data_IF_955587506727
#
_entry.id   IF_955587506727
#
_cell.length_a   1.000
_cell.length_b   1.000
_cell.length_c   1.000
_cell.angle_alpha   90.00
_cell.angle_beta   90.00
_cell.angle_gamma   90.00
#
_symmetry.space_group_name_H-M   'P 1'
#
loop_
_entity.id
_entity.type
_entity.pdbx_description
1 polymer ?
#
# COMPACT_ATOMS: atom_id res chain seq x y z
N UNK A 1 -75.72 -3.59 -9.81
CA UNK A 1 -76.83 -4.44 -9.49
C UNK A 1 -77.10 -5.49 -10.75
N UNK A 2 -76.11 -6.86 -10.47
CA UNK A 2 -76.08 -7.81 -11.22
C UNK A 2 -75.75 -8.88 -10.13
N UNK A 3 -76.87 -9.75 -9.53
CA UNK A 3 -76.54 -10.85 -9.04
C UNK A 3 -76.30 -11.93 -9.69
N UNK A 4 -75.57 -12.90 -9.14
CA UNK A 4 -76.13 -14.66 -9.28
C UNK A 4 -74.67 -15.56 -8.52
N UNK A 5 -75.07 -15.92 -7.68
CA UNK A 5 -74.48 -17.02 -6.87
C UNK A 5 -74.61 -18.54 -7.41
N UNK A 6 -73.48 -19.24 -6.70
CA UNK A 6 -73.65 -20.75 -6.27
C UNK A 6 -73.75 -21.30 -7.35
N UNK A 7 -72.74 -22.85 -6.92
CA UNK A 7 -72.42 -24.03 -6.92
C UNK A 7 -71.52 -24.97 -7.35
N UNK A 8 -71.06 -25.99 -7.41
CA UNK A 8 -70.61 -26.60 -6.26
C UNK A 8 -70.22 -28.52 -6.78
N UNK A 9 -69.44 -29.26 -6.16
CA UNK A 9 -68.65 -30.43 -6.20
C UNK A 9 -67.62 -30.86 -7.11
N UNK A 10 -66.83 -31.64 -6.59
CA UNK A 10 -66.53 -32.41 -5.78
C UNK A 10 -65.29 -33.23 -6.65
N UNK A 11 -64.48 -34.05 -5.36
CA UNK A 11 -63.23 -34.62 -5.47
C UNK A 11 -61.98 -35.05 -6.00
N UNK A 12 -61.13 -34.99 -5.20
CA UNK A 12 -60.76 -35.95 -4.11
C UNK A 12 -59.47 -36.67 -4.65
N UNK A 13 -58.67 -36.85 -3.98
CA UNK A 13 -57.68 -37.89 -4.46
C UNK A 13 -56.34 -37.58 -2.97
N UNK A 14 -56.56 -37.81 -2.06
CA UNK A 14 -55.21 -38.25 -1.34
C UNK A 14 -54.22 -39.03 -1.86
N UNK A 15 -53.13 -38.74 -2.15
CA UNK A 15 -51.51 -39.38 -2.54
C UNK A 15 -50.43 -39.37 -1.69
N UNK A 16 -50.10 -39.55 -1.03
CA UNK A 16 -48.89 -39.42 -0.20
C UNK A 16 -48.01 -41.11 -0.76
N UNK A 17 -46.69 -40.28 -1.27
CA UNK A 17 -46.04 -41.09 -1.11
C UNK A 17 -44.39 -40.45 -1.77
N UNK A 18 -43.16 -40.66 -0.54
CA UNK A 18 -42.23 -40.56 -0.65
C UNK A 18 -41.20 -39.88 -1.23
N UNK A 19 -41.00 -38.71 -0.28
CA UNK A 19 -39.03 -37.66 -0.92
C UNK A 19 -38.15 -38.31 -0.38
N UNK A 20 -37.65 -39.19 -1.34
CA UNK A 20 -36.34 -39.43 -1.18
C UNK A 20 -35.45 -38.52 -0.42
N UNK A 21 -35.08 -38.81 0.74
CA UNK A 21 -33.63 -38.52 0.89
C UNK A 21 -32.66 -38.30 0.14
N UNK A 22 -32.37 -37.06 -0.59
CA UNK A 22 -31.12 -37.32 -0.71
C UNK A 22 -30.37 -36.06 0.04
N UNK A 23 -29.12 -36.69 0.81
CA UNK A 23 -28.36 -35.56 1.99
C UNK A 23 -27.77 -34.96 0.53
N UNK A 24 -27.86 -33.83 0.82
CA UNK A 24 -27.09 -32.28 0.13
C UNK A 24 -25.72 -32.59 1.31
N UNK A 25 -24.69 -32.78 0.34
CA UNK A 25 -23.70 -32.27 0.79
C UNK A 25 -23.55 -30.88 1.30
N UNK A 26 -23.58 -30.20 2.77
CA UNK A 26 -23.73 -28.87 3.29
C UNK A 26 -22.33 -28.52 2.99
N UNK A 27 -21.92 -28.31 1.57
CA UNK A 27 -20.72 -27.45 1.14
C UNK A 27 -20.49 -26.97 2.43
N UNK A 28 -19.49 -26.47 3.32
CA UNK A 28 -19.03 -24.99 3.88
C UNK A 28 -18.87 -24.18 3.08
N UNK A 29 -20.21 -23.29 3.09
CA UNK A 29 -20.30 -21.59 2.30
C UNK A 29 -18.72 -21.09 3.93
N UNK A 30 -17.82 -20.76 2.90
CA UNK A 30 -16.67 -19.96 2.87
C UNK A 30 -17.09 -18.98 2.51
N UNK A 31 -17.40 -17.83 3.48
CA UNK A 31 -17.68 -16.59 3.69
C UNK A 31 -18.60 -15.81 2.71
N UNK A 32 -19.85 -15.66 3.73
CA UNK A 32 -21.28 -14.74 2.99
C UNK A 32 -20.49 -13.75 3.28
N UNK A 33 -19.89 -12.95 2.37
CA UNK A 33 -19.71 -11.54 1.87
C UNK A 33 -20.23 -10.30 2.63
N UNK A 34 -19.63 -9.44 3.07
CA UNK A 34 -20.12 -8.29 4.14
C UNK A 34 -21.84 -8.10 3.81
N UNK A 35 -22.65 -8.77 3.74
CA UNK A 35 -24.03 -8.64 3.56
C UNK A 35 -24.57 -6.87 4.05
N UNK A 36 -24.06 -6.11 4.74
CA UNK A 36 -23.93 -4.91 5.05
C UNK A 36 -23.86 -4.08 4.38
N UNK A 37 -22.37 -4.37 3.50
CA UNK A 37 -22.28 -3.34 2.85
C UNK A 37 -21.22 -2.34 3.81
N UNK A 38 -20.72 -2.70 5.08
CA UNK A 38 -19.64 -1.19 5.57
C UNK A 38 -18.98 -0.59 4.91
N UNK A 39 -18.66 0.61 5.08
CA UNK A 39 -17.78 1.62 4.63
C UNK A 39 -16.55 0.93 5.44
N UNK A 40 -15.66 1.08 4.55
CA UNK A 40 -13.81 1.27 5.20
C UNK A 40 -13.11 2.18 4.66
N UNK A 41 -12.26 3.21 5.28
CA UNK A 41 -11.58 4.26 5.04
C UNK A 41 -10.39 4.03 4.72
N UNK A 42 -9.52 3.50 3.99
CA UNK A 42 -8.14 3.17 3.47
C UNK A 42 -7.31 4.54 4.07
N UNK A 43 -6.90 4.81 4.99
CA UNK A 43 -5.52 6.02 4.91
C UNK A 43 -4.34 5.78 3.60
N UNK A 44 -4.31 6.37 2.80
CA UNK A 44 -2.63 5.94 2.39
C UNK A 44 -2.08 7.80 2.10
N UNK A 45 -0.77 6.99 2.21
CA UNK A 45 0.22 8.56 1.97
C UNK A 45 0.35 8.64 1.03
N UNK A 46 0.70 10.07 0.77
CA UNK A 46 0.84 10.82 -0.27
C UNK A 46 1.61 10.60 -1.36
N UNK A 47 1.83 9.77 -2.23
CA UNK A 47 2.54 9.92 -3.13
C UNK A 47 3.66 8.74 -3.28
N UNK A 48 3.36 7.77 -1.80
CA UNK A 48 4.96 6.45 -2.03
C UNK A 48 3.87 4.91 -2.42
N UNK A 49 4.68 4.76 -4.34
CA UNK A 49 3.46 4.44 -5.36
C UNK A 49 3.81 2.51 -4.54
N UNK A 50 4.45 1.93 -3.93
CA UNK A 50 4.35 0.74 -2.72
C UNK A 50 2.98 0.83 -2.26
N UNK A 51 2.44 2.05 -1.43
CA UNK A 51 1.81 2.11 -0.43
C UNK A 51 0.04 2.10 -1.49
N UNK A 52 0.47 3.43 -2.42
CA UNK A 52 -0.91 3.51 -3.44
C UNK A 52 -1.19 1.80 -3.92
N UNK A 53 0.32 1.46 -4.29
CA UNK A 53 -0.45 0.00 -5.08
C UNK A 53 -1.14 -1.19 -4.38
N UNK A 54 -0.84 -1.57 -3.24
CA UNK A 54 -1.22 -2.18 -1.95
C UNK A 54 -2.66 -1.66 -1.91
N UNK A 55 -2.72 -0.57 -1.69
CA UNK A 55 -4.34 0.52 -1.11
C UNK A 55 -5.07 0.31 -2.42
N UNK A 56 -5.12 0.18 -3.23
CA UNK A 56 -5.49 0.48 -4.56
C UNK A 56 -6.21 -0.91 -4.83
N UNK A 57 -4.64 -2.29 -4.88
CA UNK A 57 -5.41 -3.61 -4.72
C UNK A 57 -6.50 -4.12 -3.91
N UNK A 58 -5.83 -3.53 -2.40
CA UNK A 58 -7.12 -4.43 -1.06
C UNK A 58 -8.74 -3.28 -1.42
N UNK A 59 -8.51 -2.61 -1.90
CA UNK A 59 -10.21 -1.37 -2.31
C UNK A 59 -10.71 -2.65 -3.21
N UNK A 60 -10.11 -2.63 -4.22
CA UNK A 60 -11.10 -3.74 -5.13
C UNK A 60 -11.04 -4.99 -4.54
N UNK A 61 -10.44 -5.62 -3.75
CA UNK A 61 -10.24 -7.00 -2.90
C UNK A 61 -11.95 -6.98 -2.39
N UNK A 62 -11.61 -5.63 -1.57
CA UNK A 62 -12.49 -5.57 -0.29
C UNK A 62 -14.26 -5.06 -1.02
N UNK A 63 -14.33 -4.47 -1.89
CA UNK A 63 -15.08 -3.75 -2.89
C UNK A 63 -15.87 -5.10 -3.33
N UNK A 64 -15.32 -6.08 -3.91
CA UNK A 64 -15.87 -7.37 -4.57
C UNK A 64 -16.08 -8.61 -3.45
N UNK A 65 -15.66 -8.43 -1.98
CA UNK A 65 -15.75 -8.93 -0.82
C UNK A 65 -17.24 -8.45 -0.34
N UNK A 66 -17.68 -7.45 -0.99
CA UNK A 66 -19.01 -6.79 -0.73
C UNK A 66 -18.74 -5.62 0.63
N UNK A 67 -17.97 -4.93 0.96
CA UNK A 67 -17.72 -3.67 1.79
C UNK A 67 -17.58 -2.58 0.50
N UNK A 68 -17.92 -1.20 0.86
CA UNK A 68 -17.43 0.08 0.09
C UNK A 68 -16.31 0.76 0.97
N UNK A 69 -15.20 0.02 0.05
CA UNK A 69 -13.81 0.83 0.40
C UNK A 69 -13.42 2.19 0.33
N UNK A 70 -13.28 2.99 0.27
CA UNK A 70 -12.71 3.74 -0.06
C UNK A 70 -11.27 4.61 0.52
N UNK A 71 -10.64 5.13 -0.49
CA UNK A 71 -9.45 5.40 -0.62
C UNK A 71 -9.04 7.24 -0.13
N UNK A 72 -8.12 7.51 0.83
CA UNK A 72 -8.48 8.45 0.97
C UNK A 72 -6.73 8.86 1.75
N UNK A 73 -6.26 10.15 0.78
CA UNK A 73 -4.72 10.34 0.52
C UNK A 73 -4.08 11.40 1.54
N UNK A 74 -3.16 11.25 2.64
CA UNK A 74 -2.82 12.13 3.17
C UNK A 74 -1.94 12.03 4.00
N UNK A 75 -0.98 13.15 4.27
CA UNK A 75 0.13 13.12 4.75
C UNK A 75 0.18 12.32 6.37
N UNK A 76 1.89 12.17 6.64
CA UNK A 76 2.28 11.19 7.71
C UNK A 76 1.26 11.34 9.19
N UNK A 77 1.27 12.81 9.57
CA UNK A 77 0.88 12.69 11.46
C UNK A 77 -0.39 12.80 10.63
N UNK A 78 -1.18 13.39 9.69
CA UNK A 78 -2.49 13.20 10.21
C UNK A 78 -3.36 11.63 9.50
N UNK A 79 -2.40 10.66 9.06
CA UNK A 79 -2.82 9.42 9.22
C UNK A 79 -2.92 8.93 10.25
N UNK A 80 -1.70 8.73 10.80
CA UNK A 80 -1.52 7.96 12.49
C UNK A 80 -2.79 9.07 13.28
N UNK A 81 -2.99 10.10 13.31
CA UNK A 81 -3.81 11.05 14.10
C UNK A 81 -5.46 10.36 13.72
N UNK A 82 -6.00 10.31 12.57
CA UNK A 82 -7.12 9.73 12.06
C UNK A 82 -7.32 8.50 12.52
N UNK A 83 -6.17 6.99 12.36
CA UNK A 83 -6.15 5.81 12.49
C UNK A 83 -6.35 5.89 14.42
N UNK A 84 -5.90 7.22 15.30
CA UNK A 84 -5.97 7.05 16.44
C UNK A 84 -8.05 7.57 16.82
N UNK A 85 -7.73 8.37 15.92
CA UNK A 85 -9.44 8.91 16.40
C UNK A 85 -10.40 8.00 15.25
N UNK A 86 -10.08 7.19 14.93
CA UNK A 86 -10.94 5.85 14.40
C UNK A 86 -12.05 7.24 13.03
N UNK A 87 -10.86 8.06 12.22
CA UNK A 87 -11.63 8.85 11.69
C UNK A 87 -10.80 8.02 9.86
N UNK A 88 -10.34 7.22 10.27
CA UNK A 88 -9.79 6.18 9.17
C UNK A 88 -9.89 4.51 9.79
N UNK A 89 -10.10 3.74 9.21
CA UNK A 89 -10.08 2.12 9.46
C UNK A 89 -8.57 1.47 9.40
N UNK A 90 -7.99 1.95 8.13
CA UNK A 90 -6.79 1.00 7.78
C UNK A 90 -5.36 1.86 7.26
N UNK A 91 -4.57 1.71 7.47
CA UNK A 91 -3.63 1.90 6.30
C UNK A 91 -2.17 0.65 6.55
N UNK A 92 -2.33 0.87 5.08
CA UNK A 92 -1.27 -0.38 4.85
C UNK A 92 0.27 -0.16 4.31
N UNK A 93 0.48 0.94 5.16
CA UNK A 93 2.34 1.34 4.81
C UNK A 93 3.24 1.93 5.53
N UNK A 94 2.79 1.42 6.86
CA UNK A 94 3.76 1.80 8.18
C UNK A 94 4.93 1.00 8.05
N UNK A 95 5.96 1.98 7.98
CA UNK A 95 7.41 1.45 7.98
C UNK A 95 8.28 1.32 9.09
N UNK A 96 8.48 -0.10 9.50
CA UNK A 96 8.82 -0.37 10.75
C UNK A 96 10.36 -1.12 10.65
N UNK A 97 11.04 -1.12 11.85
CA UNK A 97 10.88 -0.66 13.46
C UNK A 97 10.94 0.88 13.32
N UNK A 98 11.94 1.64 12.24
CA UNK A 98 12.60 2.29 12.86
C UNK A 98 11.85 4.35 11.91
N UNK A 99 11.34 4.12 10.85
CA UNK A 99 11.05 5.02 10.15
C UNK A 99 9.89 5.67 10.91
N UNK A 100 8.60 4.90 11.01
CA UNK A 100 7.57 5.33 11.73
C UNK A 100 7.56 4.72 13.28
N UNK A 101 8.60 4.71 14.13
CA UNK A 101 8.26 4.20 15.49
C UNK A 101 7.95 5.17 16.48
N UNK A 102 8.47 6.60 16.05
CA UNK A 102 7.97 7.31 16.70
C UNK A 102 6.70 7.58 17.04
N UNK A 103 5.96 7.69 15.53
CA UNK A 103 4.60 7.75 15.60
C UNK A 103 3.85 6.68 16.11
N UNK A 104 4.41 5.86 15.73
CA UNK A 104 3.90 4.09 16.33
C UNK A 104 4.05 4.10 17.95
N UNK A 105 5.05 5.00 18.77
CA UNK A 105 4.96 4.78 20.43
C UNK A 105 4.12 5.70 20.63
N UNK A 106 3.61 6.66 19.94
CA UNK A 106 3.23 8.24 20.62
C UNK A 106 1.33 8.00 20.29
N UNK A 107 0.97 7.14 19.28
CA UNK A 107 -0.14 6.39 18.75
C UNK A 107 -0.61 5.25 19.42
N UNK A 108 0.50 4.15 19.59
CA UNK A 108 -0.15 2.35 19.61
C UNK A 108 -1.10 2.08 20.82
N UNK A 109 -1.50 3.07 21.97
CA UNK A 109 -2.10 2.53 22.66
C UNK A 109 -3.80 2.52 21.56
N UNK A 110 -3.87 3.49 20.56
CA UNK A 110 -4.81 4.03 20.06
C UNK A 110 -5.07 3.32 18.44
N UNK A 111 -4.02 2.55 18.15
CA UNK A 111 -3.82 1.86 16.78
C UNK A 111 -3.41 0.53 17.48
N UNK A 112 -3.68 -0.23 16.17
CA UNK A 112 -3.28 -1.83 16.42
C UNK A 112 -2.81 -2.32 15.19
N UNK A 113 -1.18 -3.27 14.89
CA UNK A 113 -0.35 -3.59 13.96
C UNK A 113 -1.24 -4.86 14.09
N UNK A 114 -1.53 -4.91 12.53
CA UNK A 114 -2.28 -5.98 11.72
C UNK A 114 -1.59 -6.61 11.45
N UNK A 115 0.04 -6.27 11.28
CA UNK A 115 1.07 -7.54 11.08
C UNK A 115 1.90 -7.02 9.66
N UNK A 116 3.76 -7.72 9.67
CA UNK A 116 4.18 -6.93 8.11
C UNK A 116 3.71 -8.03 6.83
N UNK A 117 3.15 -7.03 5.89
CA UNK A 117 3.08 -7.96 3.89
C UNK A 117 4.23 -8.05 3.72
N UNK A 118 5.45 -7.09 3.85
CA UNK A 118 6.44 -7.10 3.30
C UNK A 118 7.40 -6.89 4.41
N UNK A 119 8.79 -7.76 4.28
CA UNK A 119 9.95 -7.71 5.66
C UNK A 119 11.22 -7.25 4.71
N UNK A 120 11.27 -6.98 3.49
CA UNK A 120 12.14 -6.80 2.45
C UNK A 120 12.72 -5.35 2.48
N UNK A 121 11.86 -4.15 2.76
CA UNK A 121 12.02 -2.89 2.50
C UNK A 121 13.27 -1.86 3.24
N UNK A 122 13.74 -0.97 2.22
CA UNK A 122 14.73 -0.28 3.04
C UNK A 122 14.49 1.06 2.18
N UNK A 123 15.52 2.52 2.89
CA UNK A 123 15.36 3.64 2.67
C UNK A 123 16.57 3.25 2.01
N UNK A 124 16.86 4.43 0.79
CA UNK A 124 17.81 4.54 0.10
C UNK A 124 18.43 6.17 -0.47
N UNK A 125 19.50 6.06 -0.76
CA UNK A 125 19.33 7.50 -1.76
C UNK A 125 20.44 6.61 -3.03
N UNK A 126 19.68 7.39 -3.98
CA UNK A 126 19.79 7.00 -5.00
C UNK A 126 20.63 8.24 -5.86
N UNK A 127 21.06 6.96 -7.03
CA UNK A 127 21.60 8.34 -7.82
C UNK A 127 21.68 7.69 -9.45
N UNK A 128 21.90 8.76 -10.62
CA UNK A 128 22.09 7.71 -11.71
C UNK A 128 22.77 6.70 -11.83
N UNK A 129 23.01 5.71 -12.45
CA UNK A 129 23.51 4.54 -13.01
C UNK A 129 25.26 4.84 -12.89
N UNK A 130 25.41 5.82 -13.73
CA UNK A 130 26.86 6.15 -14.31
C UNK A 130 27.75 7.54 -13.73
N UNK A 131 26.30 7.77 -12.15
CA UNK A 131 27.59 8.32 -11.69
C UNK A 131 28.48 8.20 -11.24
N UNK A 132 29.17 9.17 -10.91
CA UNK A 132 31.11 8.96 -10.78
C UNK A 132 31.10 8.76 -9.08
N UNK A 133 30.26 8.14 -8.40
CA UNK A 133 30.17 8.34 -7.07
C UNK A 133 29.44 6.71 -6.81
N UNK A 134 29.76 6.29 -5.55
CA UNK A 134 29.32 4.91 -5.04
C UNK A 134 28.96 4.79 -3.81
N UNK A 135 29.06 5.67 -2.90
CA UNK A 135 28.74 5.64 -1.84
C UNK A 135 28.45 7.22 -1.40
N UNK A 136 27.74 7.59 0.25
CA UNK A 136 27.31 8.08 0.70
C UNK A 136 28.65 9.12 1.09
N UNK A 137 29.68 8.95 1.57
CA UNK A 137 31.23 9.34 1.46
C UNK A 137 31.66 9.88 0.17
N UNK A 138 31.36 8.95 -0.79
CA UNK A 138 32.04 9.66 -2.01
C UNK A 138 31.04 10.71 -2.16
N UNK A 139 29.66 10.97 -2.20
CA UNK A 139 29.20 12.26 -2.05
C UNK A 139 29.33 13.41 -1.78
N UNK A 140 29.88 13.57 -0.62
CA UNK A 140 30.49 14.45 0.02
C UNK A 140 31.85 15.86 -0.99
N UNK A 141 32.64 14.47 -1.18
CA UNK A 141 33.24 14.62 -1.73
C UNK A 141 33.40 15.55 -3.73
N UNK A 142 32.27 15.09 -3.96
CA UNK A 142 32.01 14.85 -5.29
C UNK A 142 30.78 16.40 -5.67
N UNK A 143 29.76 16.59 -4.21
CA UNK A 143 29.19 17.34 -4.04
C UNK A 143 29.06 18.47 -5.36
N UNK A 144 29.68 19.32 -5.46
CA UNK A 144 29.67 20.12 -6.97
C UNK A 144 29.19 19.67 -8.13
N UNK A 145 29.18 18.09 -8.31
CA UNK A 145 29.50 17.86 -9.67
C UNK A 145 27.26 17.51 -9.12
N UNK A 146 26.94 17.19 -8.29
CA UNK A 146 24.92 17.11 -8.23
C UNK A 146 24.94 18.63 -8.10
N UNK A 147 25.00 19.65 -8.35
CA UNK A 147 24.80 21.22 -8.15
C UNK A 147 24.81 21.78 -6.80
N UNK A 148 25.65 20.69 -5.56
CA UNK A 148 25.64 20.86 -4.25
C UNK A 148 23.65 20.38 -4.13
N UNK A 149 22.94 19.45 -4.12
CA UNK A 149 21.53 19.16 -3.91
C UNK A 149 21.66 17.49 -4.11
N UNK A 150 20.58 17.88 -2.78
CA UNK A 150 20.07 16.36 -2.73
C UNK A 150 18.82 16.98 -3.24
N UNK A 151 17.78 16.39 -3.95
CA UNK A 151 16.29 15.78 -4.32
C UNK A 151 15.42 15.51 -3.52
N UNK A 152 14.70 15.63 -2.31
CA UNK A 152 13.98 15.39 -1.22
C UNK A 152 12.64 14.66 -1.84
N UNK A 153 11.83 14.05 -0.87
CA UNK A 153 10.47 13.80 -1.11
C UNK A 153 9.67 14.87 -0.16
N UNK A 154 8.51 14.84 0.21
CA UNK A 154 7.75 15.90 1.57
C UNK A 154 8.52 15.51 2.91
N UNK A 155 8.34 16.97 3.59
CA UNK A 155 8.87 17.39 4.70
C UNK A 155 8.61 16.50 5.61
N UNK A 156 7.08 16.13 5.87
CA UNK A 156 6.40 14.48 6.65
C UNK A 156 7.02 13.31 6.56
N UNK A 157 7.87 13.07 5.53
CA UNK A 157 8.33 11.70 5.32
C UNK A 157 9.62 11.66 6.17
N UNK A 158 8.92 9.58 6.88
CA UNK A 158 10.36 9.47 7.79
C UNK A 158 11.73 9.17 7.04
N UNK A 159 11.82 9.05 5.61
CA UNK A 159 13.06 9.14 4.67
C UNK A 159 13.79 10.58 5.06
N UNK A 160 12.45 11.76 4.71
CA UNK A 160 13.01 13.08 4.89
C UNK A 160 13.66 13.58 6.21
N UNK A 161 12.75 13.16 7.37
CA UNK A 161 13.54 13.24 8.54
C UNK A 161 14.76 12.60 8.75
N UNK A 162 14.55 11.10 8.78
CA UNK A 162 16.63 10.23 8.28
C UNK A 162 17.50 10.90 7.50
N UNK A 163 16.90 11.43 6.47
CA UNK A 163 17.78 12.12 5.75
C UNK A 163 18.42 13.32 6.17
N UNK A 164 17.49 14.37 6.99
CA UNK A 164 17.81 15.57 7.51
C UNK A 164 18.85 15.22 9.15
N UNK A 165 18.13 14.38 9.78
CA UNK A 165 18.89 14.27 10.94
C UNK A 165 20.15 12.85 11.34
N UNK A 166 20.05 12.21 10.34
CA UNK A 166 21.18 11.44 10.20
C UNK A 166 22.21 11.22 9.14
N UNK A 167 21.58 11.44 7.82
CA UNK A 167 22.46 10.94 6.82
C UNK A 167 23.29 12.68 6.55
N UNK A 168 22.61 13.31 6.15
CA UNK A 168 23.10 14.70 6.29
C UNK A 168 24.59 15.19 7.28
N UNK A 169 23.96 15.01 8.56
CA UNK A 169 25.07 15.64 9.60
C UNK A 169 26.38 14.27 9.83
N UNK A 170 26.05 12.93 9.26
CA UNK A 170 27.02 11.96 9.59
C UNK A 170 27.76 11.67 8.66
N UNK A 171 27.83 12.00 7.25
CA UNK A 171 28.52 12.43 5.51
C UNK A 171 29.45 13.86 5.54
N UNK A 172 28.94 14.94 6.55
CA UNK A 172 29.29 15.96 6.39
C UNK A 172 28.44 16.82 5.21
N UNK A 173 27.14 16.46 4.68
CA UNK A 173 26.69 17.02 3.29
C UNK A 173 26.15 18.69 3.72
N UNK A 174 26.14 19.21 4.90
CA UNK A 174 25.45 20.05 5.15
C UNK A 174 25.40 21.40 4.33
N UNK A 175 26.58 21.49 3.20
CA UNK A 175 26.73 22.41 2.52
C UNK A 175 25.76 22.34 1.70
N UNK A 176 25.06 20.92 0.99
CA UNK A 176 24.20 20.56 -0.34
C UNK A 176 22.81 21.27 0.14
N UNK A 177 22.22 21.88 -0.79
CA UNK A 177 20.85 21.88 -0.48
C UNK A 177 20.00 20.43 -0.31
N UNK A 178 19.05 20.54 0.98
CA UNK A 178 17.83 19.15 0.56
C UNK A 178 16.81 19.81 0.12
N UNK A 179 16.66 19.74 -1.01
CA UNK A 179 15.38 19.89 -1.57
C UNK A 179 14.06 19.23 -1.19
N UNK A 180 13.41 19.52 -0.78
CA UNK A 180 11.72 18.96 -0.24
C UNK A 180 10.91 19.03 -0.34
N UNK A 181 10.08 18.48 -1.63
CA UNK A 181 8.87 18.50 -1.91
C UNK A 181 7.57 18.12 -2.15
N UNK A 182 7.90 16.98 -2.76
CA UNK A 182 7.43 15.38 -2.91
C UNK A 182 7.59 14.60 -3.98
N UNK A 183 7.19 13.38 -3.62
CA UNK A 183 7.70 11.96 -4.67
C UNK A 183 7.30 12.41 -5.87
N UNK A 184 6.22 12.87 -6.35
CA UNK A 184 6.13 13.30 -7.43
C UNK A 184 7.06 14.47 -8.43
N UNK A 185 7.36 15.60 -7.27
CA UNK A 185 8.66 16.03 -8.11
C UNK A 185 9.69 15.26 -7.94
N UNK A 186 10.06 14.98 -7.00
CA UNK A 186 11.48 14.02 -6.65
C UNK A 186 11.77 12.82 -8.32
N UNK A 187 10.72 12.55 -8.47
CA UNK A 187 10.14 11.19 -9.67
C UNK A 187 10.39 12.33 -11.07
N UNK A 188 9.94 13.36 -10.80
CA UNK A 188 9.70 14.34 -12.26
C UNK A 188 11.21 14.59 -12.69
N UNK A 189 11.92 14.96 -11.60
CA UNK A 189 13.34 15.61 -11.74
C UNK A 189 14.84 14.10 -11.48
N UNK A 190 14.38 13.08 -11.30
CA UNK A 190 14.94 12.15 -11.53
C UNK A 190 14.86 11.55 -13.22
N UNK A 191 13.78 11.45 -13.49
CA UNK A 191 13.68 11.27 -14.85
C UNK A 191 14.14 11.82 -15.67
N UNK A 192 13.99 13.24 -15.52
CA UNK A 192 14.46 14.27 -16.17
C UNK A 192 16.21 14.35 -16.17
N UNK A 193 16.80 14.12 -15.46
CA UNK A 193 18.06 14.29 -15.71
C UNK A 193 18.71 12.89 -15.93
N UNK A 194 17.90 12.23 -15.53
CA UNK A 194 18.49 10.19 -15.98
C UNK A 194 18.31 10.57 -17.80
N UNK A 195 17.43 11.00 -17.96
CA UNK A 195 17.16 11.41 -19.89
C UNK A 195 18.12 12.20 -20.17
N UNK A 196 18.55 13.07 -19.60
CA UNK A 196 19.38 14.46 -19.64
C UNK A 196 21.04 14.03 -19.72
N UNK A 197 20.95 12.71 -18.88
CA UNK A 197 22.44 11.77 -18.83
C UNK A 197 23.08 13.21 -17.49
N UNK A 198 22.51 13.95 -16.87
CA UNK A 198 23.06 14.70 -16.13
C UNK A 198 22.86 14.26 -14.61
N UNK A 199 23.78 14.38 -13.70
CA UNK A 199 23.65 14.06 -12.42
C UNK A 199 22.97 14.00 -11.36
N UNK A 200 21.95 13.22 -10.75
CA UNK A 200 21.64 13.81 -9.77
C UNK A 200 21.64 13.25 -8.84
N UNK A 201 21.29 13.44 -7.42
CA UNK A 201 21.19 12.64 -6.18
C UNK A 201 19.59 12.98 -5.08
N UNK A 202 18.95 11.83 -5.04
CA UNK A 202 17.45 11.85 -4.78
C UNK A 202 17.25 10.96 -3.60
N UNK A 203 16.52 11.08 -2.44
CA UNK A 203 16.05 10.15 -1.94
C UNK A 203 14.86 9.33 -2.24
N UNK A 204 15.27 7.78 -2.23
CA UNK A 204 14.45 6.47 -2.59
C UNK A 204 13.76 5.33 -1.45
N UNK A 205 13.86 4.23 -1.92
CA UNK A 205 13.46 3.35 -0.85
C UNK A 205 13.06 2.03 -2.20
N UNK A 206 13.55 1.05 -1.62
CA UNK A 206 13.70 -0.46 -2.02
C UNK A 206 11.77 -0.82 -1.15
N UNK A 207 11.16 -1.75 -1.70
CA UNK A 207 10.89 -1.77 -3.69
C UNK A 207 10.42 -0.22 -3.97
N UNK A 208 10.92 -0.15 -5.06
CA UNK A 208 10.10 0.76 -5.92
C UNK A 208 10.26 0.49 -7.68
N UNK A 209 9.55 1.41 -8.35
CA UNK A 209 9.11 0.67 -9.54
C UNK A 209 10.23 1.37 -10.57
N UNK A 210 11.11 2.79 -10.20
CA UNK A 210 11.90 3.58 -10.23
C UNK A 210 13.16 2.76 -10.97
N UNK A 211 13.59 1.91 -10.03
CA UNK A 211 14.88 0.63 -10.31
C UNK A 211 14.72 -0.16 -11.46
N UNK A 212 13.41 -0.58 -11.95
CA UNK A 212 13.12 -0.96 -13.32
C UNK A 212 12.89 -0.76 -14.72
N UNK A 213 12.83 0.81 -14.23
CA UNK A 213 12.11 2.00 -15.21
C UNK A 213 13.26 2.76 -15.70
N UNK A 214 14.48 3.06 -14.98
CA UNK A 214 15.24 4.21 -14.96
C UNK A 214 16.90 3.80 -14.76
N UNK A 215 17.70 4.20 -15.48
CA UNK A 215 19.09 3.56 -14.83
C UNK A 215 19.34 4.71 -13.74
N UNK A 216 19.10 4.05 -12.77
CA UNK A 216 19.77 4.64 -11.34
C UNK A 216 20.27 3.51 -10.29
N UNK A 217 20.76 3.97 -9.38
CA UNK A 217 21.53 2.97 -8.56
C UNK A 217 21.62 3.42 -7.61
N UNK A 218 21.38 2.61 -6.15
CA UNK A 218 21.49 3.27 -4.41
C UNK A 218 23.17 3.38 -4.37
N UNK A 219 23.09 4.76 -3.47
CA UNK A 219 24.55 4.45 -2.59
C UNK A 219 24.65 4.00 -1.66
N UNK A 220 26.09 3.06 -1.37
CA UNK A 220 26.43 2.75 -0.49
C UNK A 220 26.62 3.73 0.97
N UNK A 221 26.39 3.13 2.14
CA UNK A 221 25.88 4.19 3.32
C UNK A 221 26.50 3.32 4.17
N UNK A 222 28.38 3.06 4.22
CA UNK A 222 29.57 2.56 5.01
C UNK A 222 28.56 2.87 6.69
N UNK A 223 28.29 4.21 7.09
CA UNK A 223 28.26 4.11 8.42
C UNK A 223 27.00 3.65 8.90
N UNK A 224 25.84 3.18 8.29
CA UNK A 224 24.70 3.04 8.19
C UNK A 224 23.73 3.79 8.58
N UNK A 225 22.87 4.87 8.37
CA UNK A 225 22.81 5.87 8.61
C UNK A 225 20.72 5.69 8.15
N UNK A 226 20.79 4.93 7.23
CA UNK A 226 19.90 4.03 6.76
C UNK A 226 19.34 3.17 6.31
N UNK A 227 20.42 1.69 6.76
CA UNK A 227 20.88 0.65 6.86
C UNK A 227 20.77 -0.18 7.51
N UNK A 228 18.62 -0.37 7.76
CA UNK A 228 18.26 -1.35 8.30
C UNK A 228 17.02 -1.84 6.93
N UNK A 229 17.02 -3.50 6.99
CA UNK A 229 15.53 -3.71 6.62
C UNK A 229 14.92 -3.39 7.56
N UNK A 230 13.57 -2.82 6.69
CA UNK A 230 12.51 -2.45 7.30
C UNK A 230 11.55 -3.27 7.01
N UNK A 231 10.01 -3.20 7.63
CA UNK A 231 8.96 -4.23 7.16
C UNK A 231 7.96 -2.99 6.52
N UNK A 232 6.59 -3.40 5.56
CA UNK A 232 5.79 -2.81 5.51
C UNK A 232 4.51 -3.06 6.53
N UNK A 233 3.85 -2.68 6.90
CA UNK A 233 2.93 -2.91 8.36
C UNK A 233 1.50 -2.19 7.42
N UNK A 234 0.79 -3.12 7.98
CA UNK A 234 -0.95 -2.58 7.88
C UNK A 234 -1.35 -2.07 9.28
N UNK A 235 -1.49 -1.53 9.99
CA UNK A 235 -1.85 -0.80 10.99
C UNK A 235 -3.20 -0.27 10.50
N UNK A 236 -4.74 0.00 11.87
CA UNK A 236 -6.00 0.12 12.12
C UNK A 236 -6.39 0.67 13.16
N UNK A 237 -7.29 1.20 13.32
CA UNK A 237 -7.99 1.87 14.56
C UNK A 237 -7.57 0.53 15.33
N UNK A 238 -8.07 1.14 16.65
CA UNK A 238 -7.62 -0.10 17.70
C UNK A 238 -9.14 -0.76 17.58
N UNK A 239 -10.52 -0.44 17.23
CA UNK A 239 -11.93 -1.38 17.14
C UNK A 239 -12.04 -2.32 15.85
N UNK A 240 -10.98 -1.88 15.01
CA UNK A 240 -10.94 -2.30 13.73
C UNK A 240 -11.30 -4.14 13.93
N UNK A 241 -10.99 -4.96 14.51
CA UNK A 241 -11.34 -6.29 14.77
C UNK A 241 -12.46 -6.49 15.12
N UNK A 242 -13.28 -5.76 15.99
CA UNK A 242 -14.85 -5.66 16.51
C UNK A 242 -15.51 -5.30 14.83
N UNK A 243 -15.17 -4.15 14.32
CA UNK A 243 -16.32 -3.65 13.24
C UNK A 243 -15.70 -4.63 11.63
N UNK A 244 -14.92 -5.05 11.72
CA UNK A 244 -14.58 -5.70 10.35
C UNK A 244 -14.05 -7.31 11.07
N UNK A 245 -14.49 -7.73 11.59
CA UNK A 245 -13.50 -9.50 12.04
C UNK A 245 -13.20 -9.87 10.90
N UNK A 246 -14.03 -10.27 9.61
CA UNK A 246 -13.41 -11.03 8.20
C UNK A 246 -12.10 -9.88 7.77
N UNK A 247 -12.28 -8.90 7.64
CA UNK A 247 -11.57 -8.08 6.87
C UNK A 247 -10.09 -8.53 7.74
N UNK A 248 -10.28 -7.98 8.86
CA UNK A 248 -8.82 -8.21 10.05
C UNK A 248 -8.38 -10.03 9.66
N UNK A 249 -8.95 -10.90 9.67
CA UNK A 249 -8.19 -12.24 9.11
C UNK A 249 -7.52 -12.06 8.01
N UNK A 250 -8.34 -11.21 6.73
CA UNK A 250 -7.75 -11.44 5.69
C UNK A 250 -6.29 -10.42 5.93
N UNK A 251 -6.79 -9.23 6.14
CA UNK A 251 -5.37 -8.54 6.13
C UNK A 251 -4.43 -8.87 7.06
N UNK A 252 -4.79 -9.56 8.29
CA UNK A 252 -3.16 -10.12 9.12
C UNK A 252 -2.43 -11.25 7.82
N UNK A 253 -3.21 -12.12 7.25
CA UNK A 253 -3.01 -13.05 6.98
C UNK A 253 -2.33 -12.58 4.98
N UNK A 254 -2.34 -11.05 5.32
CA UNK A 254 -1.59 -10.66 3.96
C UNK A 254 0.12 -10.75 3.76
N UNK A 255 0.28 -11.15 2.69
CA UNK A 255 1.94 -11.03 2.43
C UNK A 255 1.91 -10.46 1.12
N UNK A 256 2.95 -9.95 0.34
CA UNK A 256 2.89 -9.55 -0.89
C UNK A 256 5.15 -10.04 -1.40
N UNK A 257 5.48 -10.52 -1.97
CA UNK A 257 6.64 -10.58 -2.26
C UNK A 257 6.80 -9.15 -2.98
N UNK A 258 8.42 -9.08 -3.41
CA UNK A 258 8.64 -8.08 -4.00
C UNK A 258 8.85 -8.18 -5.27
N UNK A 259 8.32 -9.38 -5.87
CA UNK A 259 8.63 -10.09 -7.33
C UNK A 259 7.01 -9.32 -7.76
N UNK A 260 6.24 -10.16 -6.54
CA UNK A 260 4.12 -9.69 -7.00
C UNK A 260 4.59 -7.90 -7.52
N UNK A 261 5.34 -7.09 -6.04
CA UNK A 261 4.76 -5.89 -5.53
C UNK A 261 5.19 -5.09 -7.20
N UNK A 262 6.17 -5.62 -7.52
CA UNK A 262 6.81 -4.70 -8.74
C UNK A 262 5.91 -5.05 -10.13
N UNK A 263 5.73 -6.08 -10.10
CA UNK A 263 4.21 -6.09 -11.06
C UNK A 263 3.18 -5.81 -11.12
N UNK A 264 2.27 -5.28 -9.82
CA UNK A 264 1.33 -4.12 -9.57
C UNK A 264 1.89 -2.62 -10.01
N UNK A 265 3.14 -2.55 -8.91
CA UNK A 265 3.54 -0.96 -9.33
C UNK A 265 4.06 -0.59 -11.09
N UNK A 266 4.73 -1.65 -11.34
CA UNK A 266 4.83 -1.16 -12.79
C UNK A 266 3.73 -1.09 -13.67
N UNK A 267 2.80 -2.10 -13.43
CA UNK A 267 1.36 -1.95 -14.24
C UNK A 267 0.69 -0.68 -14.17
N UNK A 268 0.83 0.24 -13.02
CA UNK A 268 0.38 1.16 -12.34
C UNK A 268 0.85 2.09 -12.96
N UNK A 269 2.34 2.63 -13.03
CA UNK A 269 2.90 3.70 -12.71
C UNK A 269 4.36 4.26 -13.78
N UNK A 270 4.01 2.73 -14.96
CA UNK A 270 4.83 2.14 -15.75
C UNK A 270 3.75 2.80 -17.36
N UNK A 271 3.42 1.22 -17.02
CA UNK A 271 2.38 1.12 -18.17
C UNK A 271 0.89 1.61 -18.70
N UNK A 272 0.72 2.89 -17.17
CA UNK A 272 -0.60 2.90 -16.88
C UNK A 272 -0.60 5.03 -16.87
N UNK A 273 -1.18 5.37 -18.21
CA UNK A 273 -0.48 6.87 -18.39
C UNK A 273 -2.05 7.64 -17.42
N UNK A 274 -3.20 6.98 -16.45
CA UNK A 274 -4.21 7.77 -16.02
C UNK A 274 -4.10 7.32 -14.75
N UNK A 275 -5.05 8.47 -14.10
CA UNK A 275 -5.03 8.61 -12.77
C UNK A 275 -6.08 7.95 -11.68
N UNK A 276 -6.70 7.45 -12.29
CA UNK A 276 -7.73 6.26 -12.38
C UNK A 276 -7.23 4.96 -12.45
N UNK A 277 -7.03 4.34 -11.19
CA UNK A 277 -6.19 2.91 -11.06
C UNK A 277 -7.11 1.79 -11.50
N UNK A 278 -8.39 2.25 -11.08
CA UNK A 278 -9.12 0.97 -11.12
C UNK A 278 -9.36 0.27 -12.26
N UNK A 279 -9.56 0.58 -13.31
CA UNK A 279 -9.20 -0.15 -14.66
C UNK A 279 -7.84 -1.15 -15.12
N UNK A 280 -6.87 -0.41 -14.42
CA UNK A 280 -5.45 -1.29 -14.56
C UNK A 280 -5.14 -1.95 -13.08
N UNK A 281 -6.08 -2.07 -11.91
CA UNK A 281 -5.83 -2.91 -11.29
C UNK A 281 -6.64 -3.73 -11.57
N UNK A 282 -7.53 -3.59 -12.04
CA UNK A 282 -9.25 -4.82 -12.39
C UNK A 282 -8.26 -6.12 -12.79
N UNK A 283 -7.64 -5.09 -14.33
CA UNK A 283 -6.74 -5.85 -15.31
C UNK A 283 -5.90 -6.92 -14.62
N UNK A 284 -4.44 -6.09 -13.63
CA UNK A 284 -3.47 -6.72 -12.82
C UNK A 284 -4.62 -8.01 -12.29
N UNK A 285 -5.58 -7.92 -11.57
CA UNK A 285 -5.98 -8.82 -10.69
C UNK A 285 -6.73 -10.02 -11.36
N UNK A 286 -6.98 -9.54 -12.76
CA UNK A 286 -7.28 -11.03 -13.86
C UNK A 286 -6.23 -11.54 -14.43
N UNK A 287 -5.31 -11.10 -14.29
CA UNK A 287 -3.84 -11.52 -14.79
C UNK A 287 -3.36 -12.30 -13.50
N UNK A 288 -4.28 -12.25 -12.37
CA UNK A 288 -2.73 -12.65 -11.00
C UNK A 288 -4.26 -13.35 -10.02
N UNK A 289 -5.48 -13.67 -10.53
CA UNK A 289 -6.60 -14.23 -9.60
C UNK A 289 -6.19 -15.12 -8.49
N UNK A 290 -5.14 -16.32 -8.88
CA UNK A 290 -4.94 -17.19 -7.81
C UNK A 290 -4.55 -16.61 -6.55
N UNK A 291 -3.87 -15.60 -6.68
CA UNK A 291 -3.31 -14.91 -6.34
C UNK A 291 -3.76 -13.79 -5.25
N UNK A 292 -4.76 -13.45 -5.94
CA UNK A 292 -5.80 -12.50 -5.06
C UNK A 292 -6.88 -13.43 -4.34
N UNK A 293 -6.92 -14.55 -4.66
CA UNK A 293 -8.16 -15.38 -4.22
C UNK A 293 -7.75 -15.89 -2.99
N UNK A 294 -6.56 -16.16 -3.68
CA UNK A 294 -5.34 -16.85 -1.82
C UNK A 294 -5.57 -15.81 -0.65
N UNK A 295 -5.46 -14.17 -0.87
CA UNK A 295 -5.20 -13.39 -0.07
C UNK A 295 -6.58 -13.36 0.95
N UNK A 296 -7.78 -13.72 0.33
CA UNK A 296 -9.02 -13.95 0.89
C UNK A 296 -9.70 -15.09 1.46
N UNK A 297 -8.83 -16.17 1.61
CA UNK A 297 -8.88 -17.92 1.31
C UNK A 297 -9.06 -18.44 2.92
N UNK A 298 -8.69 -17.36 3.75
CA UNK A 298 -8.96 -17.81 5.08
C UNK A 298 -9.76 -17.51 6.12
#
# INVERSE_FOLDING_TARGET
MKNRSLSLIALGAVGLLALSGCASAEAAVVGDGNKDQKDITIAVFNGWDEGVAVSELWKAILDEKGYNAELEYADVAPVYSGLSSGDYDLNMDVWMPETHAAYVKEYGDDIVDLGAWNEESRLTIAVNEDAPIDSLADLAANADKFNNTIVGIEPGAGLTLATTDRVIPTYGLEDMEYLTSSTAAMLTELTAATKAGENIVVTLWEPHWAYGSLPIKTLEDPEGTLDNTEALHSYAKADFAKDFPQATEWIKGFEMDLDKLYTLEKAMFVDYDGQDYEPIVAKWISENQEYVDSLTSK
#
